data_IF_566936140550
#
_entry.id   IF_566936140550
#
_cell.length_a   1.000
_cell.length_b   1.000
_cell.length_c   1.000
_cell.angle_alpha   90.00
_cell.angle_beta   90.00
_cell.angle_gamma   90.00
#
_symmetry.space_group_name_H-M   'P 1'
#
loop_
_entity.id
_entity.type
_entity.pdbx_description
1 polymer ?
#
# COMPACT_ATOMS: atom_id res chain seq x y z
N UNK A 1 16.01 -2.65 -3.24
CA UNK A 1 15.86 -2.11 -4.22
C UNK A 1 16.10 -3.02 -5.70
N UNK A 2 17.49 -3.86 -5.66
CA UNK A 2 17.93 -4.28 -6.68
C UNK A 2 17.62 -5.49 -6.86
N UNK A 3 17.13 -6.65 -5.63
CA UNK A 3 15.80 -7.66 -5.81
C UNK A 3 14.87 -7.88 -6.46
N UNK A 4 13.99 -6.50 -6.29
CA UNK A 4 12.78 -6.46 -7.11
C UNK A 4 13.09 -5.71 -8.25
N UNK A 5 13.95 -5.18 -8.63
CA UNK A 5 14.70 -4.79 -9.72
C UNK A 5 14.87 -5.97 -10.80
N UNK A 6 15.71 -7.17 -10.40
CA UNK A 6 16.01 -8.46 -11.10
C UNK A 6 14.80 -9.10 -11.39
N UNK A 7 13.88 -9.39 -10.36
CA UNK A 7 12.44 -10.01 -10.61
C UNK A 7 11.54 -8.90 -11.74
N UNK A 8 11.50 -7.99 -11.62
CA UNK A 8 10.95 -7.78 -12.62
C UNK A 8 11.63 -7.57 -14.06
N UNK A 9 13.46 -7.40 -13.89
CA UNK A 9 13.58 -7.26 -14.91
C UNK A 9 13.77 -8.57 -15.65
N UNK A 10 13.73 -10.07 -15.06
CA UNK A 10 13.48 -11.26 -14.99
C UNK A 10 11.60 -11.35 -16.00
N UNK A 11 10.99 -10.84 -15.45
CA UNK A 11 9.39 -11.18 -15.90
C UNK A 11 9.22 -9.81 -17.06
N UNK A 12 10.14 -8.67 -17.31
CA UNK A 12 10.38 -8.62 -18.76
C UNK A 12 10.78 -9.18 -19.62
N UNK A 13 12.58 -10.34 -19.25
CA UNK A 13 12.77 -11.12 -20.41
C UNK A 13 11.38 -12.28 -20.63
N UNK A 14 10.94 -12.39 -19.51
CA UNK A 14 10.49 -13.73 -19.88
C UNK A 14 9.04 -13.49 -20.58
N UNK A 15 8.38 -12.09 -21.44
CA UNK A 15 7.31 -12.08 -21.40
C UNK A 15 8.14 -11.31 -22.69
N UNK A 16 8.91 -10.83 -23.17
CA UNK A 16 10.09 -11.61 -24.51
C UNK A 16 9.89 -12.31 -25.27
N UNK A 17 10.47 -12.95 -24.64
CA UNK A 17 10.82 -15.09 -25.07
C UNK A 17 9.27 -15.50 -25.39
N UNK A 18 8.24 -15.50 -24.57
CA UNK A 18 6.86 -15.25 -25.16
C UNK A 18 6.03 -14.64 -25.83
N UNK A 19 6.89 -13.42 -26.69
CA UNK A 19 6.34 -12.63 -27.75
C UNK A 19 5.40 -11.80 -26.92
N UNK A 20 5.47 -11.10 -25.59
CA UNK A 20 4.33 -10.36 -25.11
C UNK A 20 5.05 -8.87 -25.44
N UNK A 21 4.24 -8.64 -26.43
CA UNK A 21 4.55 -6.96 -26.39
C UNK A 21 4.67 -6.13 -24.93
N UNK A 22 5.71 -5.51 -24.60
CA UNK A 22 5.96 -4.62 -23.23
C UNK A 22 5.83 -3.11 -23.98
N UNK A 23 5.15 -2.29 -23.90
CA UNK A 23 4.65 -0.89 -24.52
C UNK A 23 6.11 0.07 -23.88
N UNK A 24 5.80 0.10 -22.67
CA UNK A 24 6.67 1.20 -21.97
C UNK A 24 7.73 0.09 -20.53
N UNK A 25 8.45 0.64 -20.69
CA UNK A 25 9.15 0.19 -19.35
C UNK A 25 8.20 0.28 -17.44
N UNK A 26 8.30 -0.97 -17.19
CA UNK A 26 7.95 -1.22 -15.89
C UNK A 26 8.18 0.07 -14.92
N UNK A 27 7.70 0.30 -14.30
CA UNK A 27 7.76 1.27 -13.21
C UNK A 27 7.74 0.64 -11.71
N UNK A 28 9.08 0.92 -11.42
CA UNK A 28 9.32 0.02 -9.66
C UNK A 28 8.82 1.33 -8.79
N UNK A 29 8.35 1.13 -8.10
CA UNK A 29 7.78 2.42 -6.81
C UNK A 29 8.41 2.31 -5.64
N UNK A 30 9.44 3.35 -5.25
CA UNK A 30 10.10 3.07 -3.78
C UNK A 30 9.31 4.50 -3.05
N UNK A 31 9.82 4.14 -1.73
CA UNK A 31 9.78 5.52 -0.69
C UNK A 31 10.86 5.82 -0.19
N UNK A 32 12.14 5.30 -0.44
CA UNK A 32 13.31 5.84 -0.54
C UNK A 32 13.54 6.71 -1.51
N UNK A 33 13.89 8.15 -0.57
CA UNK A 33 14.27 9.27 -1.77
C UNK A 33 15.47 8.71 -1.67
N UNK A 34 16.41 8.35 -0.76
CA UNK A 34 17.84 7.96 -0.87
C UNK A 34 18.43 7.26 -2.03
N UNK A 35 17.28 6.28 -2.05
CA UNK A 35 17.17 4.93 -2.52
C UNK A 35 17.22 6.12 -4.46
N UNK A 36 16.11 6.48 -4.84
CA UNK A 36 16.02 6.62 -5.57
C UNK A 36 17.36 7.70 -6.25
N UNK A 37 17.64 8.92 -5.90
CA UNK A 37 18.91 9.28 -6.06
C UNK A 37 19.92 8.98 -5.97
N UNK A 38 20.19 7.83 -5.51
CA UNK A 38 21.35 6.72 -5.80
C UNK A 38 21.29 6.43 -6.99
N UNK A 39 20.01 5.96 -7.36
CA UNK A 39 19.45 5.39 -8.89
C UNK A 39 19.47 6.31 -10.35
N UNK A 40 19.72 7.51 -9.77
CA UNK A 40 19.65 8.68 -10.52
C UNK A 40 20.54 9.49 -10.93
N UNK A 41 21.70 9.44 -9.78
CA UNK A 41 22.42 10.60 -10.07
C UNK A 41 24.04 9.83 -9.80
N UNK A 42 24.61 9.74 -11.15
CA UNK A 42 25.83 9.13 -11.45
C UNK A 42 27.37 9.59 -10.58
N UNK A 43 27.44 11.21 -9.98
CA UNK A 43 28.23 11.38 -9.38
C UNK A 43 27.90 10.82 -7.79
N UNK A 44 27.54 10.34 -7.11
CA UNK A 44 27.35 9.91 -6.10
C UNK A 44 27.71 7.89 -5.57
N UNK A 45 29.09 8.70 -4.93
CA UNK A 45 29.63 7.29 -4.47
C UNK A 45 29.20 6.77 -3.47
N UNK A 46 28.94 5.18 -3.00
CA UNK A 46 28.11 4.73 -1.93
C UNK A 46 29.36 4.69 -0.74
N UNK A 47 29.41 4.86 0.34
CA UNK A 47 29.98 4.45 1.48
C UNK A 47 30.34 3.01 1.53
N UNK A 48 29.56 2.46 1.18
CA UNK A 48 29.57 0.76 1.01
C UNK A 48 29.70 0.17 0.37
N UNK A 49 30.41 -0.66 0.09
CA UNK A 49 30.71 -1.62 -1.66
C UNK A 49 29.01 -2.86 -1.72
N UNK A 50 28.83 -3.08 -0.89
CA UNK A 50 27.04 -4.04 -1.04
C UNK A 50 26.29 -2.83 -1.33
N UNK A 51 26.31 -2.29 -0.90
CA UNK A 51 24.96 -1.21 -1.45
C UNK A 51 25.31 -0.58 -2.88
N UNK A 52 26.70 -0.04 -3.21
CA UNK A 52 27.21 0.04 -4.73
C UNK A 52 26.96 -0.97 -5.50
N UNK A 53 27.30 -1.98 -5.41
CA UNK A 53 26.98 -2.61 -6.75
C UNK A 53 25.56 -3.19 -7.17
N UNK A 54 24.63 -3.22 -5.98
CA UNK A 54 22.84 -3.59 -5.54
C UNK A 54 22.63 -1.64 -6.40
N UNK A 55 23.14 -1.07 -5.65
CA UNK A 55 22.82 0.36 -6.86
C UNK A 55 23.01 0.70 -8.41
N UNK A 56 24.28 0.08 -8.34
CA UNK A 56 24.55 0.08 -10.25
C UNK A 56 24.09 -0.75 -10.79
N UNK A 57 23.44 -2.00 -10.33
CA UNK A 57 22.72 -2.71 -11.15
C UNK A 57 21.57 -2.17 -11.79
N UNK A 58 21.09 -1.58 -10.26
CA UNK A 58 19.48 -0.80 -10.54
C UNK A 58 19.94 0.59 -11.60
N UNK A 59 20.78 1.47 -11.17
CA UNK A 59 21.00 2.35 -12.26
C UNK A 59 20.87 2.16 -13.63
N UNK A 60 21.90 1.06 -13.98
CA UNK A 60 22.43 0.28 -15.45
C UNK A 60 20.96 -0.01 -15.77
N UNK A 61 19.90 -0.31 -15.83
CA UNK A 61 18.72 -0.89 -15.81
C UNK A 61 17.74 0.61 -15.97
N UNK A 62 17.95 1.43 -15.39
CA UNK A 62 17.33 2.77 -15.28
C UNK A 62 17.64 3.47 -16.67
N UNK A 63 19.20 3.68 -16.95
CA UNK A 63 19.73 4.36 -18.09
C UNK A 63 19.14 4.15 -19.39
N UNK A 64 19.39 2.06 -19.29
CA UNK A 64 19.14 1.38 -20.73
C UNK A 64 17.75 1.65 -20.66
N UNK A 65 16.81 2.28 -19.97
CA UNK A 65 15.14 2.13 -19.96
C UNK A 65 14.58 1.07 -20.14
N UNK A 66 14.87 -0.38 -19.54
CA UNK A 66 14.82 -1.13 -19.05
C UNK A 66 13.60 -1.00 -18.40
N UNK A 67 13.72 -0.18 -16.85
CA UNK A 67 13.10 -0.26 -15.89
C UNK A 67 13.15 1.00 -15.20
N UNK A 68 11.68 1.66 -15.14
CA UNK A 68 11.29 3.17 -14.59
C UNK A 68 11.94 3.04 -13.17
N UNK A 69 12.25 4.16 -12.17
CA UNK A 69 12.04 4.11 -10.99
C UNK A 69 11.02 5.65 -10.06
N UNK A 70 10.12 5.22 -9.55
CA UNK A 70 9.46 6.38 -9.33
C UNK A 70 9.51 6.68 -8.03
N UNK A 71 9.08 7.69 -7.10
CA UNK A 71 8.88 8.18 -6.14
C UNK A 71 7.60 7.35 -5.64
N UNK A 72 7.03 6.57 -4.12
CA UNK A 72 5.90 6.58 -3.77
C UNK A 72 6.01 7.10 -2.43
N UNK A 73 4.95 8.24 -1.87
CA UNK A 73 5.20 8.32 -0.22
C UNK A 73 5.01 6.52 0.68
N UNK A 74 5.84 6.80 2.03
CA UNK A 74 5.67 6.04 2.44
C UNK A 74 4.16 5.23 3.06
N UNK A 75 3.59 6.31 2.82
CA UNK A 75 1.93 6.59 3.56
C UNK A 75 1.49 5.62 2.74
N UNK A 76 1.51 5.91 1.11
CA UNK A 76 0.96 5.41 -0.27
C UNK A 76 1.51 3.94 -0.39
N UNK A 77 2.56 3.44 0.20
CA UNK A 77 3.04 2.49 -0.48
C UNK A 77 2.66 0.94 0.25
N UNK A 78 1.16 0.64 -0.73
CA UNK A 78 0.57 -0.48 -0.28
C UNK A 78 1.65 -1.98 0.18
N UNK A 79 2.98 -1.96 -0.63
CA UNK A 79 3.75 -2.81 -0.54
C UNK A 79 4.16 -3.42 1.09
N UNK A 80 3.74 -2.50 1.74
CA UNK A 80 4.44 -2.05 3.09
C UNK A 80 3.29 -3.55 4.27
N UNK A 81 2.67 -3.75 4.14
CA UNK A 81 1.10 -4.64 4.61
C UNK A 81 1.77 -6.18 3.93
N UNK A 82 2.79 -6.37 3.16
CA UNK A 82 3.33 -7.71 3.27
C UNK A 82 4.91 -8.04 3.97
N UNK A 83 5.22 -7.08 4.18
CA UNK A 83 6.53 -6.56 4.45
C UNK A 83 7.18 -6.22 5.26
N UNK A 84 5.84 -5.73 6.30
CA UNK A 84 6.23 -4.95 7.44
C UNK A 84 5.43 -5.28 8.68
N UNK A 85 5.27 -5.56 9.99
CA UNK A 85 4.69 -5.79 11.31
C UNK A 85 3.94 -4.41 11.29
N UNK A 86 2.59 -4.22 11.03
CA UNK A 86 2.18 -2.44 10.98
C UNK A 86 0.96 -2.70 12.07
N UNK A 87 0.82 -1.34 12.85
CA UNK A 87 -0.46 -1.52 13.94
C UNK A 87 -1.20 -1.73 12.51
N UNK A 88 -2.62 -1.98 13.67
CA UNK A 88 -4.22 -1.84 13.29
C UNK A 88 -4.64 -1.24 12.28
N UNK A 89 -4.49 -0.04 12.66
CA UNK A 89 -5.07 1.52 12.06
C UNK A 89 -3.96 1.56 10.65
N UNK A 90 -2.75 1.06 10.96
CA UNK A 90 -1.45 1.68 9.35
C UNK A 90 -2.48 0.19 8.87
N UNK A 91 -2.76 -0.83 9.37
CA UNK A 91 -3.16 -1.98 8.37
C UNK A 91 -4.50 -1.96 7.77
N UNK A 92 -5.46 -1.27 8.37
CA UNK A 92 -6.60 -1.26 7.81
C UNK A 92 -6.28 -0.24 6.77
N UNK A 93 -5.98 1.01 6.86
CA UNK A 93 -5.46 1.79 6.19
C UNK A 93 -5.12 1.68 4.93
N UNK A 94 -4.23 0.30 4.64
CA UNK A 94 -3.32 -0.26 3.33
C UNK A 94 -4.46 -1.16 2.63
N UNK A 95 -5.30 -1.85 3.91
CA UNK A 95 -6.34 -3.11 3.36
C UNK A 95 -7.13 -2.22 2.21
N UNK A 96 -7.64 -1.21 2.85
CA UNK A 96 -9.18 -0.42 1.96
C UNK A 96 -8.28 -0.12 0.70
N UNK A 97 -6.98 0.13 0.92
CA UNK A 97 -6.42 0.87 -0.85
C UNK A 97 -6.46 -0.52 -1.45
N UNK A 98 -6.24 -1.81 -0.98
CA UNK A 98 -6.33 -2.85 -2.01
C UNK A 98 -7.64 -3.48 -2.01
N UNK A 99 -8.24 -2.71 -2.05
CA UNK A 99 -10.17 -3.25 -2.18
C UNK A 99 -10.20 -4.64 -1.92
N UNK A 100 -9.67 -4.38 -0.57
CA UNK A 100 -10.19 -6.23 0.05
C UNK A 100 -11.38 -5.77 0.45
N UNK A 101 -12.76 -6.20 -0.11
CA UNK A 101 -14.12 -6.30 0.12
C UNK A 101 -13.99 -7.32 1.50
N UNK A 102 -14.85 -6.96 2.40
CA UNK A 102 -15.14 -8.16 3.37
C UNK A 102 -16.21 -9.01 2.48
N UNK A 103 -15.98 -10.25 2.31
CA UNK A 103 -16.52 -11.37 2.06
C UNK A 103 -17.82 -10.95 2.60
N UNK A 104 -19.14 -11.86 1.61
CA UNK A 104 -20.53 -11.87 2.94
C UNK A 104 -20.27 -13.18 3.61
N UNK A 105 -19.47 -13.90 3.81
CA UNK A 105 -19.12 -15.26 4.21
C UNK A 105 -18.32 -15.20 5.30
N UNK A 106 -19.09 -14.30 6.69
CA UNK A 106 -18.33 -14.87 7.72
C UNK A 106 -18.61 -16.26 8.51
N UNK A 107 -17.16 -16.99 8.51
CA UNK A 107 -16.44 -17.42 8.87
C UNK A 107 -17.88 -18.27 10.38
N UNK A 108 -18.79 -19.37 10.42
CA UNK A 108 -19.06 -19.47 11.82
C UNK A 108 -18.22 -19.16 12.94
N UNK A 109 -18.81 -18.05 14.02
CA UNK A 109 -17.58 -17.70 15.41
C UNK A 109 -17.40 -15.80 14.84
N UNK A 110 -17.59 -15.37 13.62
CA UNK A 110 -17.52 -13.82 13.80
C UNK A 110 -17.90 -13.04 14.82
N UNK A 111 -17.09 -12.59 15.97
CA UNK A 111 -17.63 -11.70 17.30
C UNK A 111 -18.47 -10.46 16.11
N UNK A 112 -19.73 -10.43 17.09
CA UNK A 112 -20.46 -9.00 16.72
C UNK A 112 -20.02 -8.01 16.90
N UNK A 113 -19.33 -6.87 16.44
CA UNK A 113 -19.10 -5.60 16.80
C UNK A 113 -21.00 -5.33 17.20
N UNK A 114 -21.30 -5.07 18.77
CA UNK A 114 -22.26 -4.18 19.27
C UNK A 114 -22.36 -2.76 18.39
N UNK A 115 -23.16 -2.24 17.92
CA UNK A 115 -23.88 -1.08 17.76
C UNK A 115 -24.28 -0.45 19.31
N UNK A 116 -23.59 0.54 19.42
CA UNK A 116 -24.41 1.34 20.60
C UNK A 116 -25.97 1.06 20.41
N UNK A 117 -26.92 0.65 20.65
CA UNK A 117 -28.49 0.66 21.16
C UNK A 117 -28.88 2.10 21.40
N UNK A 118 -29.70 2.95 20.31
CA UNK A 118 -30.42 3.83 20.36
C UNK A 118 -31.67 3.22 21.07
N UNK A 119 -31.77 3.09 22.23
CA UNK A 119 -33.09 2.78 22.76
C UNK A 119 -33.39 3.61 24.46
N UNK A 120 -33.41 4.54 24.66
CA UNK A 120 -33.62 5.70 25.85
C UNK A 120 -33.70 7.05 25.59
N UNK A 121 -34.58 6.90 24.74
CA UNK A 121 -35.52 7.88 24.65
C UNK A 121 -37.02 8.01 24.29
N UNK A 122 -37.70 7.43 25.24
CA UNK A 122 -39.35 7.51 25.49
C UNK A 122 -39.70 7.13 26.98
N UNK A 123 -39.31 7.89 28.16
CA UNK A 123 -39.75 8.25 29.30
C UNK A 123 -40.02 9.72 29.90
N UNK A 124 -39.91 10.35 28.92
CA UNK A 124 -40.34 11.94 29.47
C UNK A 124 -41.56 12.87 28.76
N UNK A 125 -42.59 12.42 28.19
CA UNK A 125 -43.84 13.08 27.33
C UNK A 125 -44.69 12.24 28.21
N UNK A 126 -44.86 13.33 29.63
CA UNK A 126 -46.35 13.07 30.37
C UNK A 126 -46.47 13.22 31.21
N UNK A 127 -46.22 14.95 31.53
CA UNK A 127 -46.98 15.36 32.44
C UNK A 127 -47.29 17.07 31.55
N UNK A 128 -48.48 17.26 30.84
CA UNK A 128 -49.26 18.41 31.04
C UNK A 128 -50.55 17.64 30.14
N UNK A 129 -51.63 17.97 31.24
CA UNK A 129 -52.89 18.05 31.07
C UNK A 129 -53.91 17.56 32.52
N UNK A 130 -54.42 18.22 32.73
CA UNK A 130 -55.59 17.85 33.54
C UNK A 130 -55.53 19.65 34.50
N UNK A 131 -56.68 20.46 33.98
CA UNK A 131 -57.34 21.42 34.83
C UNK A 131 -58.52 21.04 33.98
N UNK A 132 -60.01 20.99 34.96
CA UNK A 132 -61.28 21.41 34.42
C UNK A 132 -61.64 22.24 35.37
N UNK A 133 -62.67 22.47 34.30
CA UNK A 133 -63.39 24.45 35.06
C UNK A 133 -64.49 23.98 35.60
N UNK A 134 -64.55 24.99 36.74
CA UNK A 134 -66.01 25.27 36.86
C UNK A 134 -66.18 26.62 37.82
#
# INVERSE_FOLDING_TARGET
MAYATAELYWIRMLLKDLHVPILSPPILWCDNVGALALASNPVFHARTKHIEIDYHFVREKVVRNDISVKYISTVDQVAEIFTKGLTSARFLLLRDKLMVRALPIHLRGAVKEETPDQTHDAKFRGLNQSIPTS
#
